data_IF_443275088108
#
_entry.id   IF_443275088108
#
_cell.length_a   1.000
_cell.length_b   1.000
_cell.length_c   1.000
_cell.angle_alpha   90.00
_cell.angle_beta   90.00
_cell.angle_gamma   90.00
#
_symmetry.space_group_name_H-M   'P 1'
#
loop_
_entity.id
_entity.type
_entity.pdbx_description
1 polymer ?
#
# COMPACT_ATOMS: atom_id res chain seq x y z
N UNK A 1 11.38 6.75 1.43
CA UNK A 1 9.90 7.12 2.04
C UNK A 1 9.26 6.80 3.55
N UNK A 2 8.57 7.71 4.02
CA UNK A 2 8.07 7.20 5.42
C UNK A 2 6.42 6.94 5.31
N UNK A 3 5.36 5.84 5.21
CA UNK A 3 4.38 6.09 5.22
C UNK A 3 3.41 5.39 6.60
N UNK A 4 3.29 6.10 7.19
CA UNK A 4 2.40 5.70 8.59
C UNK A 4 0.79 5.31 7.84
N UNK A 5 0.43 4.08 8.36
CA UNK A 5 -1.17 4.10 8.05
C UNK A 5 -1.71 3.52 9.56
N UNK A 6 -2.42 3.92 10.40
CA UNK A 6 -3.37 3.83 11.56
C UNK A 6 -4.50 3.39 11.26
N UNK A 7 -4.58 2.20 10.19
CA UNK A 7 -5.58 1.19 9.75
C UNK A 7 -6.80 1.02 11.46
N UNK A 8 -6.59 1.47 12.50
CA UNK A 8 -6.99 1.32 13.51
C UNK A 8 -6.82 0.22 14.60
N UNK A 9 -5.24 -0.32 13.93
CA UNK A 9 -4.72 -1.51 14.41
C UNK A 9 -3.93 -1.20 16.02
N UNK A 10 -3.61 -1.65 16.89
CA UNK A 10 -2.87 -2.06 18.04
C UNK A 10 -1.24 -0.89 18.15
N UNK A 11 -0.89 -1.28 16.71
CA UNK A 11 0.82 -1.23 16.11
C UNK A 11 0.73 0.08 15.29
N UNK A 12 1.42 0.96 15.86
CA UNK A 12 1.76 2.03 15.03
C UNK A 12 3.57 2.17 15.01
N UNK A 13 3.83 1.26 13.44
CA UNK A 13 5.30 1.19 13.02
C UNK A 13 5.79 1.79 11.64
N UNK A 14 6.74 2.31 11.64
CA UNK A 14 7.50 2.79 10.76
C UNK A 14 7.70 1.92 9.22
N UNK A 15 7.00 1.96 8.77
CA UNK A 15 7.44 0.54 7.00
C UNK A 15 8.47 1.77 6.33
N UNK A 16 8.74 0.63 5.59
CA UNK A 16 10.36 0.97 4.33
C UNK A 16 9.78 0.42 3.43
N UNK A 17 10.07 1.29 2.02
CA UNK A 17 9.86 0.55 0.81
C UNK A 17 10.56 1.32 -0.12
N UNK A 18 10.50 0.37 -1.16
CA UNK A 18 11.45 0.77 -2.14
C UNK A 18 10.72 0.93 -3.45
N UNK A 19 10.98 1.75 -4.38
CA UNK A 19 10.26 2.21 -5.12
C UNK A 19 10.79 1.66 -6.88
N UNK A 20 9.62 0.57 -7.39
CA UNK A 20 9.93 -0.16 -8.74
C UNK A 20 9.25 0.81 -10.12
N UNK A 21 9.87 1.93 -10.79
CA UNK A 21 10.02 2.68 -11.59
C UNK A 21 9.22 2.09 -12.87
N UNK A 22 10.03 0.62 -12.91
CA UNK A 22 8.86 -0.23 -14.19
C UNK A 22 7.87 -0.47 -14.36
N UNK A 23 7.31 -0.72 -12.76
CA UNK A 23 6.25 -1.06 -12.81
C UNK A 23 5.07 -0.16 -11.66
N UNK A 24 5.94 1.11 -11.77
CA UNK A 24 5.21 2.19 -11.72
C UNK A 24 4.52 2.14 -10.07
N UNK A 25 5.26 1.64 -9.23
CA UNK A 25 4.86 1.05 -7.83
C UNK A 25 5.99 0.93 -6.54
N UNK A 26 4.96 1.29 -5.06
CA UNK A 26 6.08 1.42 -4.10
C UNK A 26 5.69 0.10 -3.43
N UNK A 27 6.22 -0.60 -3.17
CA UNK A 27 5.74 -1.54 -1.89
C UNK A 27 6.31 -1.03 -0.39
N UNK A 28 5.97 -1.22 0.57
CA UNK A 28 6.02 -0.55 1.62
C UNK A 28 5.92 -2.01 3.10
N UNK A 29 7.05 -2.22 3.45
CA UNK A 29 7.05 -3.45 4.54
C UNK A 29 7.50 -2.76 5.78
N UNK A 30 5.85 -3.02 6.99
CA UNK A 30 6.14 -2.97 8.12
C UNK A 30 6.58 -4.17 8.91
N UNK A 31 7.25 -3.52 10.13
CA UNK A 31 7.68 -4.77 11.67
C UNK A 31 8.36 -5.68 10.99
N UNK A 32 7.62 -6.64 11.43
CA UNK A 32 8.47 -7.99 11.49
C UNK A 32 8.06 -8.44 10.36
N UNK A 33 7.53 -7.54 9.07
CA UNK A 33 7.56 -8.10 7.51
C UNK A 33 6.46 -9.05 7.38
N UNK A 34 5.09 -9.44 8.24
CA UNK A 34 4.44 -10.02 8.35
C UNK A 34 2.93 -8.69 7.75
N UNK A 35 3.49 -7.94 7.27
CA UNK A 35 2.14 -6.97 6.92
C UNK A 35 2.82 -6.36 5.92
N UNK A 36 2.16 -5.66 4.86
CA UNK A 36 2.92 -5.20 3.40
C UNK A 36 1.70 -4.27 2.48
N UNK A 37 1.71 -2.93 2.48
CA UNK A 37 1.58 -2.09 1.55
C UNK A 37 2.31 -1.94 0.05
N UNK A 38 1.29 -2.02 -0.59
CA UNK A 38 1.83 -2.11 -2.13
C UNK A 38 0.80 -1.00 -3.18
N UNK A 39 1.57 0.08 -3.04
CA UNK A 39 1.00 1.40 -4.23
C UNK A 39 1.42 0.73 -5.84
N UNK A 40 0.37 1.14 -6.25
CA UNK A 40 0.99 0.81 -8.30
C UNK A 40 0.00 1.66 -8.78
N UNK A 41 0.37 2.66 -9.51
CA UNK A 41 -0.13 3.68 -10.54
C UNK A 41 -0.06 2.65 -11.75
N UNK A 42 -1.85 3.14 -12.17
CA UNK A 42 -2.22 2.64 -13.72
C UNK A 42 -2.17 4.15 -14.44
N UNK A 43 -1.14 4.67 -15.35
CA UNK A 43 -1.22 5.57 -15.95
C UNK A 43 -2.42 6.02 -16.94
N UNK A 44 -2.97 4.51 -17.60
CA UNK A 44 -4.45 4.65 -18.14
C UNK A 44 -5.62 5.16 -17.42
N UNK A 45 -5.77 4.63 -16.41
CA UNK A 45 -6.98 4.92 -15.45
C UNK A 45 -6.51 6.27 -14.63
N UNK A 46 -5.36 6.49 -14.84
CA UNK A 46 -4.59 7.62 -13.22
C UNK A 46 -5.24 7.24 -12.43
N UNK A 47 -5.02 6.08 -11.93
CA UNK A 47 -5.71 5.82 -10.34
C UNK A 47 -4.60 5.10 -9.55
N UNK A 48 -4.47 5.25 -8.08
CA UNK A 48 -3.60 4.43 -7.33
C UNK A 48 -4.76 3.39 -6.85
N UNK A 49 -3.81 2.03 -6.84
CA UNK A 49 -4.26 1.09 -6.20
C UNK A 49 -3.15 0.83 -5.36
N UNK A 50 -3.92 0.42 -3.95
CA UNK A 50 -3.32 0.45 -2.44
C UNK A 50 -3.83 -1.20 -1.94
N UNK A 51 -2.75 -2.44 -2.57
CA UNK A 51 -3.01 -3.47 -2.02
C UNK A 51 -2.25 -3.96 -0.55
N UNK A 52 -3.13 -3.90 0.27
CA UNK A 52 -2.63 -4.46 1.44
C UNK A 52 -2.86 -6.22 1.87
N UNK A 53 -1.76 -6.56 2.42
CA UNK A 53 -1.44 -8.15 2.40
C UNK A 53 -1.34 -8.23 4.10
N UNK A 54 -1.47 -9.20 4.55
CA UNK A 54 -0.76 -9.61 5.85
C UNK A 54 -0.61 -11.24 5.59
N UNK A 55 0.33 -11.88 7.01
CA UNK A 55 0.42 -13.09 7.07
C UNK A 55 -0.79 -13.65 7.85
N UNK A 56 -1.39 -14.34 7.40
CA UNK A 56 -2.29 -15.02 8.19
C UNK A 56 -2.39 -16.89 8.31
N UNK A 57 -2.06 -17.54 9.71
CA UNK A 57 -1.35 -18.84 9.79
C UNK A 57 -0.38 -19.47 8.69
N UNK A 58 0.57 -18.42 8.47
CA UNK A 58 2.03 -18.61 7.29
C UNK A 58 1.56 -18.02 5.87
N UNK A 59 0.25 -17.88 5.67
CA UNK A 59 0.19 -17.65 4.44
C UNK A 59 -0.27 -16.38 4.11
N UNK A 60 0.03 -15.77 3.01
CA UNK A 60 -0.40 -14.00 2.27
C UNK A 60 -1.38 -13.98 1.59
N UNK A 61 -2.00 -13.25 2.80
CA UNK A 61 -3.36 -12.77 2.20
C UNK A 61 -3.93 -11.86 2.38
N UNK A 62 -5.27 -10.85 1.77
CA UNK A 62 -5.35 -10.12 1.16
C UNK A 62 -5.81 -9.54 2.26
N UNK A 63 -5.68 -8.48 3.00
CA UNK A 63 -6.15 -7.46 4.26
C UNK A 63 -7.34 -6.92 3.56
N UNK A 64 -6.66 -5.47 2.33
CA UNK A 64 -7.71 -4.27 2.13
C UNK A 64 -7.25 -4.43 0.49
N UNK A 65 -7.73 -4.24 -0.39
CA UNK A 65 -7.45 -3.18 -1.53
C UNK A 65 -8.64 -2.44 -1.54
N UNK A 66 -7.78 -0.97 -1.63
CA UNK A 66 -8.54 0.35 -2.17
C UNK A 66 -7.69 0.67 -3.33
N UNK A 67 -8.84 1.98 -4.08
CA UNK A 67 -9.07 2.42 -5.59
C UNK A 67 -8.77 3.91 -5.36
N UNK A 68 -7.83 4.87 -5.47
CA UNK A 68 -7.87 6.30 -5.39
C UNK A 68 -8.04 6.45 -6.85
N UNK A 69 -8.67 7.45 -6.92
CA UNK A 69 -9.16 7.96 -8.40
C UNK A 69 -8.90 9.62 -7.80
N UNK A 70 -7.95 10.39 -8.79
CA UNK A 70 -8.45 12.20 -8.45
C UNK A 70 -9.23 12.28 -8.79
N UNK A 71 -10.09 12.99 -7.74
CA UNK A 71 -11.09 13.72 -7.96
C UNK A 71 -10.96 14.83 -9.12
N UNK A 72 -11.46 14.99 -10.20
CA UNK A 72 -11.32 16.65 -11.02
C UNK A 72 -11.57 17.27 -10.36
N UNK A 73 -10.95 18.22 -9.77
CA UNK A 73 -10.63 19.30 -8.91
C UNK A 73 -11.15 20.43 -9.79
N UNK A 74 -12.58 20.19 -9.80
CA UNK A 74 -13.25 21.91 -10.73
C UNK A 74 -12.36 23.02 -10.08
N UNK A 75 -11.62 23.86 -10.98
CA UNK A 75 -11.26 25.17 -11.09
C UNK A 75 -11.91 26.20 -10.69
#
# INVERSE_FOLDING_TARGET
CHWMDNFGGSESSLGWGTIDDKLLSLEIKFDNGELTNRFTFDPQTKSWTSLIRQVEHGEWKTFCEDKFVGTDAKK
#
